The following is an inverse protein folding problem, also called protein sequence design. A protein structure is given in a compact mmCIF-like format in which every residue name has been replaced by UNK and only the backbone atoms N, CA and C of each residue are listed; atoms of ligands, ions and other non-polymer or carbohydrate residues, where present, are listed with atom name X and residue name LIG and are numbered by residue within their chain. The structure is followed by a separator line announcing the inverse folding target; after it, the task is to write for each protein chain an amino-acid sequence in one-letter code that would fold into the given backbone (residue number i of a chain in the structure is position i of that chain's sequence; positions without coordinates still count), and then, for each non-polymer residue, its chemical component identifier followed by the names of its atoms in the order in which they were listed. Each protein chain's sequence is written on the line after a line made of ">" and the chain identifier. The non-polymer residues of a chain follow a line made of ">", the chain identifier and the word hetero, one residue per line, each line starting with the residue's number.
data_IF_669565586369
#
_entry.id   IF_669565586369
#
_cell.length_a   1.000
_cell.length_b   1.000
_cell.length_c   1.000
_cell.angle_alpha   90.00
_cell.angle_beta   90.00
_cell.angle_gamma   90.00
#
_symmetry.space_group_name_H-M   'P 1'
#
loop_
_entity.id
_entity.type
_entity.pdbx_description
1 polymer ?
#
# COMPACT_ATOMS: atom_id res chain seq x y z
N UNK A 1 -8.87 1.08 2.65
CA UNK A 1 -8.86 -0.03 1.62
C UNK A 1 -7.69 -0.50 0.99
N UNK A 2 -6.75 -1.62 0.93
CA UNK A 2 -5.74 -2.19 0.55
C UNK A 2 -6.22 -2.08 -0.59
N UNK A 3 -5.66 -2.27 -2.19
CA UNK A 3 -5.40 -2.33 -3.69
C UNK A 3 -4.44 -3.59 -4.07
N UNK A 4 -4.35 -4.78 -4.24
CA UNK A 4 -3.38 -5.23 -4.87
C UNK A 4 -3.53 -5.76 -6.38
N UNK A 5 -2.78 -5.57 -7.27
CA UNK A 5 -3.19 -5.51 -8.85
C UNK A 5 -3.04 -7.06 -9.00
N UNK A 6 -2.29 -7.62 -8.38
CA UNK A 6 -2.24 -9.10 -8.82
C UNK A 6 -1.38 -9.84 -9.99
N UNK A 7 -0.31 -9.29 -10.08
CA UNK A 7 0.56 -8.71 -10.84
C UNK A 7 1.45 -10.79 -10.40
N UNK A 8 1.72 -11.53 -11.43
CA UNK A 8 2.29 -12.65 -11.16
C UNK A 8 3.76 -13.03 -11.06
N UNK A 9 4.34 -11.63 -11.27
CA UNK A 9 5.88 -11.42 -10.77
C UNK A 9 6.29 -10.52 -10.93
N UNK A 10 7.95 -9.95 -10.40
CA UNK A 10 8.37 -9.09 -9.70
C UNK A 10 9.67 -9.55 -9.98
N UNK A 11 10.32 -8.55 -10.67
CA UNK A 11 12.00 -8.36 -11.42
C UNK A 11 12.71 -7.16 -10.57
N UNK A 12 13.08 -7.61 -9.50
CA UNK A 12 14.16 -6.55 -8.84
C UNK A 12 12.68 -5.70 -7.97
N UNK A 13 12.66 -4.16 -8.25
CA UNK A 13 11.41 -3.41 -7.34
C UNK A 13 10.56 -3.42 -8.46
N UNK A 14 8.92 -3.70 -7.92
CA UNK A 14 7.71 -3.53 -8.44
C UNK A 14 6.60 -2.89 -7.53
N UNK A 15 6.06 -2.04 -7.71
CA UNK A 15 4.70 -1.54 -7.28
C UNK A 15 3.61 -2.75 -7.50
N UNK A 16 3.18 -3.27 -6.48
CA UNK A 16 2.02 -4.45 -6.45
C UNK A 16 1.21 -4.29 -6.10
N UNK A 17 0.86 -2.79 -5.07
CA UNK A 17 -0.35 -2.55 -4.70
C UNK A 17 -0.15 -1.34 -4.28
N UNK A 18 -1.43 -0.66 -3.49
CA UNK A 18 -2.01 0.55 -2.96
C UNK A 18 -2.08 0.64 -1.86
N UNK A 19 -2.25 1.51 -0.57
CA UNK A 19 -3.03 1.51 0.30
C UNK A 19 -3.94 2.82 0.67
N UNK A 20 -4.77 2.90 0.52
CA UNK A 20 -6.45 4.15 0.27
C UNK A 20 -6.60 4.45 1.78
N UNK A 21 -6.49 5.76 2.36
CA UNK A 21 -7.52 6.22 3.29
C UNK A 21 -7.50 7.40 3.35
N UNK A 22 -8.61 7.86 3.75
CA UNK A 22 -9.57 8.89 4.02
C UNK A 22 -9.05 9.58 5.72
N UNK A 23 -8.91 10.74 5.53
CA UNK A 23 -8.44 11.59 6.35
C UNK A 23 -8.72 12.60 6.83
N UNK A 24 -8.76 13.47 8.24
CA UNK A 24 -8.91 14.90 8.27
C UNK A 24 -8.70 16.19 7.04
N UNK A 25 -7.20 15.76 6.82
CA UNK A 25 -6.53 16.71 5.91
C UNK A 25 -5.62 15.71 5.30
N UNK A 26 -5.12 16.15 4.27
CA UNK A 26 -4.12 15.20 3.10
C UNK A 26 -2.96 14.61 4.07
N UNK A 27 -2.40 15.22 5.18
CA UNK A 27 -1.25 14.82 6.05
C UNK A 27 -1.63 13.60 7.03
N UNK A 28 -3.04 13.37 7.52
CA UNK A 28 -3.59 12.15 8.16
C UNK A 28 -3.97 11.44 7.50
N UNK A 29 -4.47 11.46 6.12
CA UNK A 29 -4.72 10.35 4.83
C UNK A 29 -3.43 10.07 4.51
N UNK A 30 -2.38 10.56 4.28
CA UNK A 30 -1.08 10.03 3.74
C UNK A 30 -0.69 9.09 5.07
N UNK A 31 -0.62 10.11 6.40
CA UNK A 31 0.25 9.31 7.62
C UNK A 31 -0.86 7.39 7.65
N UNK A 32 -2.49 7.64 7.73
CA UNK A 32 -3.14 6.52 7.37
C UNK A 32 -2.62 5.62 6.51
N UNK A 33 -2.24 5.92 4.99
CA UNK A 33 -2.34 5.26 4.43
C UNK A 33 -1.07 4.59 4.03
N UNK A 34 -0.54 5.29 4.96
CA UNK A 34 1.53 4.59 4.66
C UNK A 34 1.57 3.67 6.07
N UNK A 35 0.60 3.89 7.37
CA UNK A 35 0.34 2.95 8.21
C UNK A 35 -0.05 1.52 7.96
N UNK A 36 -1.39 1.67 6.84
CA UNK A 36 -1.52 0.59 6.57
C UNK A 36 -1.54 -0.28 5.96
N UNK A 37 -0.09 0.51 4.62
CA UNK A 37 0.45 -0.02 3.72
C UNK A 37 2.09 -0.96 4.74
N UNK A 38 2.38 -0.25 5.11
CA UNK A 38 3.63 -1.28 6.12
C UNK A 38 3.15 -2.21 7.54
N UNK A 39 1.80 -2.35 7.58
CA UNK A 39 1.37 -3.68 7.81
C UNK A 39 1.48 -4.88 7.29
N UNK A 40 1.54 -4.90 5.35
CA UNK A 40 1.55 -5.67 4.49
C UNK A 40 2.66 -6.20 4.55
N UNK A 41 2.79 -7.41 4.91
CA UNK A 41 3.88 -8.50 4.68
C UNK A 41 3.87 -8.91 3.55
N UNK A 42 4.84 -9.17 3.08
CA UNK A 42 5.92 -10.04 1.55
C UNK A 42 6.43 -11.01 1.61
N UNK A 43 5.84 -12.16 1.20
CA UNK A 43 6.35 -13.35 1.83
C UNK A 43 6.48 -13.98 0.27
N UNK A 44 8.14 -14.62 0.37
CA UNK A 44 8.47 -15.39 -1.07
C UNK A 44 7.98 -16.59 -1.27
#
# INVERSE_FOLDING_TARGET
>A
AIRLFGKPEVHGLRRMGVALALGRDVEDAKAKAIRAASHVRVEL
#
